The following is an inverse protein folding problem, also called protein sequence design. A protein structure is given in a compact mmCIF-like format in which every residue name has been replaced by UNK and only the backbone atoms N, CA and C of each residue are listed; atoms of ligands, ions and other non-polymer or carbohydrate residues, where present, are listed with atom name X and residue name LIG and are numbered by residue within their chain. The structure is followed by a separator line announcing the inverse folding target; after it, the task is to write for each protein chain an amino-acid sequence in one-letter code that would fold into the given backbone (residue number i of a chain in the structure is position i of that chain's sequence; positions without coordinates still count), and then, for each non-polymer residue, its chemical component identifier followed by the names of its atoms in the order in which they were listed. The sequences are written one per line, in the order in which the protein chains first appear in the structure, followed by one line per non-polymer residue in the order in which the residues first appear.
data_IF_911394442442
#
_entry.id   IF_911394442442
#
_cell.length_a   1.000
_cell.length_b   1.000
_cell.length_c   1.000
_cell.angle_alpha   90.00
_cell.angle_beta   90.00
_cell.angle_gamma   90.00
#
_symmetry.space_group_name_H-M   'P 1'
#
loop_
_entity.id
_entity.type
_entity.pdbx_description
1 polymer ?
#
# COMPACT_ATOMS: atom_id res chain seq x y z
N UNK A 1 -29.01 10.34 5.03
CA UNK A 1 -28.03 9.65 5.27
C UNK A 1 -27.03 9.48 4.01
N UNK A 2 -25.73 9.95 4.38
CA UNK A 2 -24.84 10.00 2.74
C UNK A 2 -24.34 8.36 3.13
N UNK A 3 -24.76 7.60 1.89
CA UNK A 3 -24.27 6.77 1.90
C UNK A 3 -22.47 6.01 2.03
N UNK A 4 -22.17 5.76 3.59
CA UNK A 4 -20.95 5.34 3.64
C UNK A 4 -20.53 4.48 2.83
N UNK A 5 -19.26 4.92 1.92
CA UNK A 5 -18.52 4.14 0.62
C UNK A 5 -17.83 2.67 1.63
N UNK A 6 -18.68 1.13 0.73
CA UNK A 6 -18.55 0.27 1.72
C UNK A 6 -17.03 0.09 1.75
N UNK A 7 -16.22 0.56 0.79
CA UNK A 7 -14.92 0.10 0.63
C UNK A 7 -13.71 1.37 0.80
N UNK A 8 -12.51 1.25 1.68
CA UNK A 8 -11.52 2.19 1.35
C UNK A 8 -10.43 1.96 0.48
N UNK A 9 -9.80 3.04 -0.41
CA UNK A 9 -9.06 2.54 -1.26
C UNK A 9 -7.42 3.20 -0.70
N UNK A 10 -6.89 2.17 -1.28
CA UNK A 10 -5.62 2.55 -0.54
C UNK A 10 -4.49 2.50 -1.75
N UNK A 11 -3.26 2.46 -1.36
CA UNK A 11 -1.98 1.71 -1.80
C UNK A 11 -1.40 0.11 -0.99
N UNK A 12 -0.78 -0.55 -1.30
CA UNK A 12 -0.53 -1.32 -0.88
C UNK A 12 1.32 -1.74 -1.51
N UNK A 13 2.09 -1.53 -0.50
CA UNK A 13 3.83 -1.65 -0.70
C UNK A 13 3.40 -3.46 -1.08
N UNK A 14 4.02 -4.09 -1.71
CA UNK A 14 4.78 -5.36 -2.00
C UNK A 14 6.21 -5.60 -2.21
N UNK A 15 6.44 -6.26 -1.51
CA UNK A 15 8.40 -6.61 -1.32
C UNK A 15 8.23 -8.51 -1.86
N UNK A 16 9.28 -8.96 -2.48
CA UNK A 16 9.75 -9.97 -2.43
C UNK A 16 11.01 -10.50 -1.65
N UNK A 17 11.10 -10.23 -0.16
CA UNK A 17 11.67 -10.52 0.71
C UNK A 17 11.91 -12.07 0.96
N UNK A 18 10.83 -12.98 0.74
CA UNK A 18 10.67 -13.98 1.31
C UNK A 18 10.23 -15.19 0.53
N UNK A 19 9.36 -15.83 0.01
CA UNK A 19 8.45 -16.82 -0.83
C UNK A 19 7.88 -16.59 -1.80
N UNK A 20 8.11 -15.19 -2.22
CA UNK A 20 6.87 -14.32 -3.03
C UNK A 20 6.53 -13.05 -2.73
N UNK A 21 5.85 -12.67 -3.36
CA UNK A 21 5.39 -11.29 -3.39
C UNK A 21 4.60 -11.04 -2.14
N UNK A 22 5.06 -10.38 -1.00
CA UNK A 22 4.06 -10.19 0.22
C UNK A 22 3.47 -8.79 0.51
N UNK A 23 2.69 -8.24 1.10
CA UNK A 23 2.27 -7.44 1.32
C UNK A 23 2.58 -6.73 2.51
N UNK A 24 3.15 -6.21 2.76
CA UNK A 24 4.23 -5.25 3.83
C UNK A 24 3.18 -4.63 4.58
N UNK A 25 2.67 -3.33 3.56
CA UNK A 25 1.91 -2.11 3.81
C UNK A 25 1.18 -1.62 3.18
N UNK A 26 0.00 -0.64 3.96
CA UNK A 26 -1.10 -0.60 3.13
C UNK A 26 -2.23 1.38 3.31
N UNK A 27 -1.40 2.09 2.77
CA UNK A 27 -1.89 3.22 2.52
C UNK A 27 -3.48 3.62 2.55
N UNK A 28 -4.24 4.80 3.44
CA UNK A 28 -5.15 4.80 3.14
C UNK A 28 -4.85 6.03 2.10
N UNK A 29 -5.45 6.11 0.89
CA UNK A 29 -5.48 7.43 -0.05
C UNK A 29 -6.17 8.74 0.62
N UNK A 30 -6.38 8.91 0.92
CA UNK A 30 -7.53 10.23 1.99
C UNK A 30 -6.20 10.95 2.82
N UNK A 31 -5.50 9.95 3.66
CA UNK A 31 -4.60 10.20 4.10
C UNK A 31 -2.66 10.36 3.99
N UNK A 32 -2.91 9.40 3.00
CA UNK A 32 -1.44 9.72 2.36
C UNK A 32 -1.48 9.99 0.97
N UNK A 33 -0.51 10.78 0.53
CA UNK A 33 -0.34 11.17 -0.41
C UNK A 33 0.76 9.88 -1.14
N UNK A 34 0.55 9.76 -2.69
CA UNK A 34 1.51 8.76 -3.66
C UNK A 34 2.69 8.84 -3.41
N UNK A 35 3.61 9.81 -2.99
CA UNK A 35 4.93 10.49 -3.30
C UNK A 35 5.19 9.92 -1.97
N UNK A 36 4.75 10.27 -0.85
CA UNK A 36 5.27 9.38 0.24
C UNK A 36 5.26 7.53 0.09
N UNK A 37 4.26 6.84 -0.34
CA UNK A 37 4.10 5.81 -0.58
C UNK A 37 5.31 5.28 -1.31
N UNK A 38 5.95 6.55 -2.44
CA UNK A 38 7.27 5.87 -3.00
C UNK A 38 8.28 5.89 -2.28
N UNK A 39 8.29 6.66 -1.98
CA UNK A 39 9.45 7.40 -0.47
C UNK A 39 9.98 5.78 0.14
N UNK A 40 8.54 5.49 0.97
CA UNK A 40 8.31 4.20 1.69
C UNK A 40 8.89 2.86 1.19
N UNK A 41 8.22 2.84 -0.29
CA UNK A 41 8.39 1.83 -1.35
C UNK A 41 9.87 1.83 -1.61
N UNK A 42 10.84 2.93 -1.79
CA UNK A 42 11.94 2.96 -1.60
C UNK A 42 13.31 2.81 -0.74
N UNK A 43 12.43 2.85 0.47
CA UNK A 43 13.44 2.03 1.46
C UNK A 43 13.88 0.78 1.66
N UNK A 44 12.51 0.46 1.38
CA UNK A 44 12.38 -1.48 0.62
C UNK A 44 13.37 -1.89 -0.02
N UNK A 45 14.16 -0.90 -1.26
CA UNK A 45 14.64 -1.11 -2.24
C UNK A 45 16.16 -1.00 -1.84
N UNK A 46 16.16 0.10 -0.74
CA UNK A 46 17.77 0.45 -0.57
C UNK A 46 18.14 -1.12 0.08
N UNK A 47 16.95 -0.93 1.20
CA UNK A 47 17.51 -2.64 1.86
C UNK A 47 18.03 -4.34 1.05
N UNK A 48 17.04 -4.15 -0.39
CA UNK A 48 17.26 -5.03 -1.16
C UNK A 48 16.42 -5.32 -1.89
N UNK A 49 14.88 -5.75 -0.99
CA UNK A 49 13.56 -6.13 -1.79
C UNK A 49 13.50 -5.26 -3.40
N UNK A 50 12.84 -6.25 -4.15
CA UNK A 50 12.05 -5.49 -5.34
C UNK A 50 10.94 -5.01 -4.71
N UNK A 51 10.29 -3.92 -4.53
CA UNK A 51 9.06 -3.48 -4.59
C UNK A 51 7.73 -3.55 -5.90
N UNK A 52 7.03 -3.45 -5.41
CA UNK A 52 5.47 -2.85 -6.31
C UNK A 52 4.77 -2.36 -5.32
N UNK A 53 4.30 -1.36 -6.21
CA UNK A 53 2.75 -0.65 -5.53
C UNK A 53 1.78 -0.65 -6.70
N UNK A 54 0.16 -1.12 -5.50
CA UNK A 54 -0.73 -1.36 -6.46
C UNK A 54 -1.54 -1.00 -5.85
N UNK A 55 -2.97 -0.69 -6.02
CA UNK A 55 -3.85 0.21 -5.75
C UNK A 55 -4.40 -1.48 -5.36
N UNK A 56 -5.43 -0.91 -3.82
CA UNK A 56 -6.18 -1.90 -3.10
C UNK A 56 -7.02 -1.54 -2.57
N UNK A 57 -8.39 -2.31 -2.01
CA UNK A 57 -9.18 -1.89 -1.17
C UNK A 57 -9.68 -2.97 -0.14
N UNK A 58 -10.43 -2.43 0.93
CA UNK A 58 -10.86 -3.07 2.25
C UNK A 58 -12.02 -2.53 2.94
N UNK A 59 -12.72 -3.70 3.69
CA UNK A 59 -13.72 -2.76 4.28
C UNK A 59 -13.85 -2.00 4.66
N UNK A 60 -14.84 -1.21 4.62
CA UNK A 60 -15.13 0.27 6.07
C UNK A 60 -15.88 -0.65 7.35
N UNK A 61 -14.65 -0.59 8.25
CA UNK A 61 -15.54 -1.01 9.89
C UNK A 61 -16.57 0.11 10.00
#
# INVERSE_FOLDING_TARGET
MAKKNKYCYGWAIWTNWGSGWEKECVYDKKETSYSQVKKDAAEYRVAGAQTRITNTRWLND
#
